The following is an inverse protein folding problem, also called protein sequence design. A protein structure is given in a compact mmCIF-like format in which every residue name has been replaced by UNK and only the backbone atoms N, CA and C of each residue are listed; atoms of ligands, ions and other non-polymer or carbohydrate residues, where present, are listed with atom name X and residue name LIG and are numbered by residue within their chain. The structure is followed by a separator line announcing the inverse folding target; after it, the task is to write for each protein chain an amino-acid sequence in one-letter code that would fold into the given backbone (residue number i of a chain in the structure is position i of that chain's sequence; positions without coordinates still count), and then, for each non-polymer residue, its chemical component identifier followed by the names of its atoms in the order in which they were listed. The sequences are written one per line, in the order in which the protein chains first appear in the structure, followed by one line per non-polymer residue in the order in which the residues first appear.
data_IF_440766722071
#
_entry.id   IF_440766722071
#
_cell.length_a   1.000
_cell.length_b   1.000
_cell.length_c   1.000
_cell.angle_alpha   90.00
_cell.angle_beta   90.00
_cell.angle_gamma   90.00
#
_symmetry.space_group_name_H-M   'P 1'
#
loop_
_entity.id
_entity.type
_entity.pdbx_description
1 polymer ?
#
# COMPACT_ATOMS: atom_id res chain seq x y z
N UNK A 1 3.93 -12.89 15.10
CA UNK A 1 3.53 -12.23 14.35
C UNK A 1 4.21 -11.69 13.61
N UNK A 2 3.55 -11.30 12.08
CA UNK A 2 4.27 -10.87 11.09
C UNK A 2 4.16 -9.53 10.05
N UNK A 3 4.94 -8.60 10.33
CA UNK A 3 4.36 -7.09 9.60
C UNK A 3 5.12 -6.97 8.46
N UNK A 4 4.06 -6.55 7.36
CA UNK A 4 4.35 -6.36 5.84
C UNK A 4 3.82 -4.71 6.14
N UNK A 5 5.20 -3.89 6.51
CA UNK A 5 4.65 -2.36 6.30
C UNK A 5 5.47 -1.45 5.36
N UNK A 6 4.23 -0.83 4.12
CA UNK A 6 4.54 -0.57 2.84
C UNK A 6 5.74 -1.24 2.24
N UNK A 7 5.46 -2.92 1.80
CA UNK A 7 6.33 -3.86 1.49
C UNK A 7 5.89 -4.78 0.65
N UNK A 8 4.35 -4.69 0.74
CA UNK A 8 3.88 -5.86 -0.39
C UNK A 8 3.24 -4.81 -1.67
N UNK A 9 3.22 -3.70 -1.63
CA UNK A 9 3.29 -3.11 -3.04
C UNK A 9 4.89 -3.15 -4.14
N UNK A 10 5.70 -3.33 -3.67
CA UNK A 10 6.87 -3.52 -4.48
C UNK A 10 7.09 -4.90 -4.88
N UNK A 11 6.18 -6.42 -4.46
CA UNK A 11 6.34 -7.15 -5.43
C UNK A 11 4.70 -6.96 -6.79
N UNK A 12 5.22 -7.92 -7.69
CA UNK A 12 4.61 -8.00 -8.69
C UNK A 12 3.22 -8.55 -8.08
N UNK A 13 2.05 -8.06 -8.69
CA UNK A 13 1.27 -8.34 -8.17
C UNK A 13 0.38 -10.08 -8.00
N UNK A 14 1.27 -10.83 -9.02
CA UNK A 14 1.03 -11.92 -9.39
C UNK A 14 2.36 -12.87 -7.88
N UNK A 15 2.37 -11.96 -7.42
CA UNK A 15 3.96 -12.92 -6.67
C UNK A 15 2.60 -12.61 -4.90
N UNK A 16 1.88 -12.12 -4.48
CA UNK A 16 1.46 -11.19 -3.56
C UNK A 16 0.57 -12.21 -2.88
N UNK A 17 -0.51 -12.88 -3.38
CA UNK A 17 -1.18 -14.22 -2.74
C UNK A 17 0.14 -15.25 -2.34
N UNK A 18 0.98 -15.83 -3.18
CA UNK A 18 1.68 -16.77 -2.59
C UNK A 18 2.86 -16.07 -1.04
N UNK A 19 2.97 -15.03 -1.15
CA UNK A 19 3.62 -14.27 -0.20
C UNK A 19 2.72 -14.30 1.08
N UNK A 20 1.58 -14.02 1.07
CA UNK A 20 0.03 -14.06 1.73
C UNK A 20 0.19 -15.42 2.73
N UNK A 21 -0.03 -16.31 1.72
CA UNK A 21 -0.50 -17.66 1.88
C UNK A 21 0.94 -18.40 2.69
N UNK A 22 2.31 -18.00 2.70
CA UNK A 22 3.21 -18.20 3.35
C UNK A 22 3.38 -17.98 5.00
N UNK A 23 2.96 -16.39 4.91
CA UNK A 23 2.44 -15.85 5.99
C UNK A 23 2.01 -16.58 6.56
N UNK A 24 0.77 -16.88 6.15
CA UNK A 24 -0.43 -17.53 6.99
C UNK A 24 -0.31 -19.33 7.30
N UNK A 25 0.07 -19.78 6.41
CA UNK A 25 0.79 -21.17 6.93
C UNK A 25 2.22 -21.06 8.08
N UNK A 26 2.68 -20.06 8.06
CA UNK A 26 4.42 -20.08 9.23
C UNK A 26 3.45 -18.90 10.32
N UNK A 27 2.09 -18.57 10.49
CA UNK A 27 1.72 -18.31 11.95
C UNK A 27 1.21 -19.37 12.80
N UNK A 28 1.57 -19.23 14.03
CA UNK A 28 0.85 -19.99 15.06
C UNK A 28 -0.50 -19.56 15.26
N UNK A 29 -1.42 -20.21 15.74
CA UNK A 29 -2.57 -20.50 16.44
C UNK A 29 -2.45 -19.41 17.32
N UNK A 30 -3.57 -18.15 16.97
CA UNK A 30 -3.55 -16.75 17.42
C UNK A 30 -2.84 -15.96 17.08
N UNK A 31 -1.20 -15.81 15.92
CA UNK A 31 -0.91 -15.36 15.16
C UNK A 31 -1.63 -14.17 14.30
N UNK A 32 -0.90 -12.65 14.60
CA UNK A 32 -1.44 -12.06 13.62
C UNK A 32 -0.51 -11.09 12.19
N UNK A 33 -1.15 -11.06 11.50
CA UNK A 33 -0.37 -10.15 10.55
C UNK A 33 -1.05 -8.50 10.38
N UNK A 34 0.08 -7.99 10.54
CA UNK A 34 -0.43 -6.28 10.16
C UNK A 34 0.64 -6.07 8.66
N UNK A 35 -0.53 -5.31 8.00
CA UNK A 35 -0.51 -5.47 6.63
C UNK A 35 -1.14 -3.21 6.45
N UNK A 36 0.38 -2.70 6.06
CA UNK A 36 0.41 -1.40 5.95
C UNK A 36 0.60 -1.01 3.78
N UNK A 37 -0.27 -0.44 3.76
CA UNK A 37 0.03 -0.42 2.18
C UNK A 37 -0.63 0.88 1.71
N UNK A 38 -0.05 1.78 0.32
CA UNK A 38 -0.50 2.75 0.44
C UNK A 38 -2.01 2.36 -0.89
N UNK A 39 -3.25 2.49 -0.96
CA UNK A 39 -4.15 2.26 -1.68
C UNK A 39 -4.41 3.02 -2.95
N UNK A 40 -4.95 2.15 -3.97
CA UNK A 40 -5.40 3.00 -4.86
C UNK A 40 -6.88 2.90 -4.98
N UNK A 41 -7.54 3.72 -5.91
CA UNK A 41 -9.23 4.34 -4.85
C UNK A 41 -9.76 4.24 -6.88
N UNK A 42 -10.78 3.28 -6.66
CA UNK A 42 -11.61 3.48 -8.00
C UNK A 42 -12.50 4.50 -8.45
N UNK A 43 -12.98 5.05 -7.27
CA UNK A 43 -13.69 6.53 -7.68
C UNK A 43 -12.72 7.51 -7.58
N UNK A 44 -12.32 7.88 -8.71
CA UNK A 44 -11.75 9.12 -9.19
C UNK A 44 -11.94 10.10 -8.64
N UNK A 45 -13.16 10.59 -8.15
CA UNK A 45 -13.55 11.66 -6.81
C UNK A 45 -12.67 11.51 -5.32
N UNK A 46 -13.06 10.37 -5.13
CA UNK A 46 -12.25 9.95 -3.92
C UNK A 46 -10.81 9.91 -3.96
N UNK A 47 -10.50 9.35 -5.24
CA UNK A 47 -8.92 9.55 -5.61
C UNK A 47 -8.22 10.85 -5.47
N UNK A 48 -8.80 11.75 -5.95
CA UNK A 48 -8.24 13.16 -6.47
C UNK A 48 -8.50 13.91 -4.72
N UNK A 49 -9.58 13.78 -3.81
CA UNK A 49 -9.57 14.25 -2.75
C UNK A 49 -8.39 13.92 -2.07
N UNK A 50 -8.05 12.78 -2.05
CA UNK A 50 -6.83 11.74 -0.47
C UNK A 50 -5.76 12.16 -1.58
N UNK A 51 -5.64 12.32 -2.94
CA UNK A 51 -4.33 12.73 -2.94
C UNK A 51 -4.10 13.55 -2.67
N UNK A 52 -5.16 15.18 -2.83
CA UNK A 52 -5.04 16.61 -2.49
C UNK A 52 -4.64 16.66 -0.84
N UNK A 53 -5.42 15.79 -0.16
CA UNK A 53 -5.11 15.89 1.43
C UNK A 53 -3.64 15.46 1.56
N UNK A 54 -3.09 14.65 0.95
CA UNK A 54 -1.72 13.73 1.42
C UNK A 54 -0.63 14.43 0.76
N UNK A 55 -0.73 15.61 -0.33
CA UNK A 55 -0.40 16.64 -0.51
C UNK A 55 0.01 17.74 0.58
N UNK A 56 -1.32 18.47 1.10
CA UNK A 56 -1.19 19.44 2.05
C UNK A 56 -0.75 18.70 3.11
N UNK A 57 -0.86 17.42 3.51
CA UNK A 57 -0.39 16.62 4.86
C UNK A 57 1.37 16.65 4.56
N UNK A 58 1.70 16.69 3.54
CA UNK A 58 3.52 16.28 3.25
C UNK A 58 3.89 17.89 3.36
N UNK A 59 3.31 18.85 2.85
CA UNK A 59 3.59 20.33 2.55
C UNK A 59 4.00 21.12 4.35
N UNK A 60 2.42 20.57 4.91
CA UNK A 60 2.46 21.16 6.36
C UNK A 60 3.88 20.61 7.38
N UNK A 61 4.14 19.14 7.23
CA UNK A 61 5.36 18.67 7.75
C UNK A 61 6.62 19.47 6.85
N UNK A 62 6.60 20.10 6.12
CA UNK A 62 7.84 20.87 5.83
C UNK A 62 8.84 20.15 4.63
N UNK A 63 8.19 19.43 3.90
CA UNK A 63 8.17 18.45 2.97
C UNK A 63 8.71 19.98 2.09
N UNK A 64 9.53 19.80 1.15
CA UNK A 64 9.58 20.92 0.30
C UNK A 64 9.18 20.01 -1.18
N UNK A 65 8.37 20.77 -2.00
CA UNK A 65 7.40 20.15 -3.36
C UNK A 65 8.57 19.46 -4.17
N UNK A 66 9.83 20.15 -4.22
CA UNK A 66 11.09 19.15 -5.36
C UNK A 66 11.19 17.46 -4.32
N UNK A 67 11.43 17.38 -2.96
CA UNK A 67 11.82 16.31 -2.62
C UNK A 67 10.65 15.22 -2.56
N UNK A 68 9.58 16.19 -2.78
CA UNK A 68 7.97 15.15 -2.43
C UNK A 68 8.17 14.48 -4.33
N UNK A 69 8.22 15.65 -5.22
CA UNK A 69 8.46 14.99 -6.55
C UNK A 69 9.37 14.01 -6.77
N UNK A 70 10.37 14.17 -6.35
CA UNK A 70 11.38 13.06 -6.91
C UNK A 70 11.32 11.97 -6.68
N UNK A 71 10.77 11.83 -4.61
CA UNK A 71 10.41 10.62 -4.46
C UNK A 71 9.35 10.04 -4.70
N UNK A 72 8.73 10.78 -5.49
CA UNK A 72 7.38 10.24 -5.77
C UNK A 72 7.75 9.92 -7.69
N UNK A 73 7.88 10.44 -8.32
CA UNK A 73 8.30 10.19 -9.40
C UNK A 73 9.32 8.98 -9.88
N UNK A 74 10.31 8.69 -8.74
CA UNK A 74 11.02 7.16 -8.86
C UNK A 74 10.21 5.89 -7.98
N UNK A 75 9.01 6.40 -7.54
CA UNK A 75 8.06 5.27 -6.87
C UNK A 75 7.10 5.16 -7.57
N UNK A 76 6.34 6.06 -8.41
CA UNK A 76 5.34 5.55 -9.27
C UNK A 76 5.27 4.69 -10.51
N UNK A 77 6.64 4.37 -10.74
CA UNK A 77 6.57 3.22 -11.84
C UNK A 77 6.73 2.15 -11.33
N UNK A 78 7.58 1.72 -9.83
CA UNK A 78 7.29 0.57 -9.72
C UNK A 78 6.36 -0.04 -8.18
N UNK A 79 5.81 1.07 -7.47
CA UNK A 79 4.94 0.93 -7.06
C UNK A 79 3.87 0.38 -6.99
N UNK A 80 3.01 -0.67 -7.42
CA UNK A 80 1.89 -0.94 -7.74
C UNK A 80 0.64 -1.05 -6.92
N UNK A 81 0.22 -0.41 -6.89
CA UNK A 81 -1.33 -0.02 -5.73
C UNK A 81 -2.64 -1.20 -5.72
N UNK A 82 -2.97 -2.16 -4.87
CA UNK A 82 -4.37 -2.43 -4.42
C UNK A 82 -5.21 -1.60 -4.32
N UNK A 83 -6.38 -2.25 -4.54
CA UNK A 83 -7.48 -1.11 -3.87
C UNK A 83 -8.03 -1.87 -2.42
N UNK A 84 -8.75 -1.42 -1.69
CA UNK A 84 -9.11 -1.80 -0.17
C UNK A 84 -9.82 -3.13 -0.55
N UNK A 85 -10.86 -2.98 -1.49
CA UNK A 85 -11.87 -4.52 -1.58
C UNK A 85 -11.44 -5.53 -1.98
N UNK A 86 -9.72 -5.39 -3.05
CA UNK A 86 -8.83 -6.56 -3.28
C UNK A 86 -8.17 -7.47 -2.10
N UNK A 87 -8.21 -6.41 -1.25
CA UNK A 87 -7.12 -7.53 0.39
C UNK A 87 -8.69 -7.95 1.06
N UNK A 88 -9.72 -7.06 1.08
CA UNK A 88 -10.63 -7.68 1.72
C UNK A 88 -11.65 -8.88 1.35
N UNK A 89 -11.38 -9.36 0.02
CA UNK A 89 -11.85 -10.45 -1.03
C UNK A 89 -11.70 -11.55 -0.24
N UNK A 90 -12.37 -12.47 0.09
CA UNK A 90 -12.52 -13.62 1.02
C UNK A 90 -11.82 -14.14 -0.36
N UNK A 91 -10.58 -15.24 -0.66
CA UNK A 91 -10.60 -16.15 -1.73
C UNK A 91 -11.45 -17.34 -1.34
N UNK A 92 -11.75 -17.58 -2.38
CA UNK A 92 -13.24 -18.41 -2.91
C UNK A 92 -12.57 -20.04 -2.41
#
# INVERSE_FOLDING_TARGET
MVVLNFTLQFLEPAERQALLDKIYLGLNPGGALVLSEKFSFEDAKVGELLFNMHHDFKRANGYSELEISQKRSMLENVMLTDSVETHKAAPA
#
